data_IF_715126633314
#
_entry.id   IF_715126633314
#
_cell.length_a   1.000
_cell.length_b   1.000
_cell.length_c   1.000
_cell.angle_alpha   90.00
_cell.angle_beta   90.00
_cell.angle_gamma   90.00
#
_symmetry.space_group_name_H-M   'P 1'
#
loop_
_entity.id
_entity.type
_entity.pdbx_description
1 polymer ?
#
# COMPACT_ATOMS: atom_id res chain seq x y z
N UNK A 1 50.61 -40.45 -45.32
CA UNK A 1 49.61 -40.47 -46.04
C UNK A 1 48.25 -40.70 -45.25
N UNK A 2 47.33 -39.31 -44.74
CA UNK A 2 46.61 -38.63 -45.33
C UNK A 2 45.33 -39.09 -45.01
N UNK A 3 44.12 -38.64 -44.20
CA UNK A 3 44.04 -37.32 -43.78
C UNK A 3 42.84 -37.48 -42.99
N UNK A 4 42.14 -36.56 -42.43
CA UNK A 4 40.50 -36.00 -41.99
C UNK A 4 39.25 -37.13 -41.15
N UNK A 5 38.94 -36.80 -40.80
CA UNK A 5 38.61 -35.55 -39.98
C UNK A 5 38.14 -35.51 -38.40
N UNK A 6 38.61 -34.38 -37.45
CA UNK A 6 37.71 -33.96 -36.24
C UNK A 6 36.28 -33.56 -36.85
N UNK A 7 35.61 -33.88 -36.37
CA UNK A 7 34.07 -33.60 -36.11
C UNK A 7 34.14 -32.51 -34.85
N UNK A 8 34.71 -31.27 -34.92
CA UNK A 8 34.11 -30.39 -34.36
C UNK A 8 33.31 -29.66 -35.38
N UNK A 9 32.03 -29.63 -35.16
CA UNK A 9 31.17 -28.10 -35.38
C UNK A 9 29.96 -28.00 -34.49
N UNK A 10 30.02 -26.80 -33.76
CA UNK A 10 28.93 -26.11 -33.26
C UNK A 10 27.27 -26.60 -33.03
N UNK A 11 27.32 -26.57 -31.69
CA UNK A 11 26.26 -26.08 -31.47
C UNK A 11 26.52 -24.66 -31.45
N UNK A 12 25.05 -23.95 -32.07
CA UNK A 12 24.42 -22.63 -32.01
C UNK A 12 25.02 -22.12 -30.22
N UNK A 13 25.36 -21.05 -30.34
CA UNK A 13 24.56 -20.16 -29.01
C UNK A 13 23.12 -19.97 -29.13
N UNK A 14 22.24 -20.04 -28.55
CA UNK A 14 21.29 -19.58 -28.23
C UNK A 14 21.27 -19.03 -26.90
N UNK A 15 22.39 -18.00 -26.39
CA UNK A 15 22.58 -17.17 -25.27
C UNK A 15 23.22 -15.96 -26.05
N UNK A 16 22.22 -15.10 -26.55
CA UNK A 16 22.36 -13.81 -26.64
C UNK A 16 21.00 -12.76 -25.82
N UNK A 17 19.95 -13.24 -25.85
CA UNK A 17 18.85 -12.65 -24.86
C UNK A 17 19.73 -13.10 -23.13
N UNK A 18 20.25 -14.24 -22.65
CA UNK A 18 20.62 -14.38 -21.24
C UNK A 18 21.71 -12.90 -20.97
N UNK A 19 22.23 -12.65 -21.83
CA UNK A 19 23.68 -12.04 -21.52
C UNK A 19 23.43 -10.88 -21.09
N UNK A 20 22.08 -10.10 -21.09
CA UNK A 20 21.72 -8.74 -20.86
C UNK A 20 21.45 -8.99 -19.06
N UNK A 21 21.56 -9.87 -18.34
CA UNK A 21 21.06 -10.27 -16.95
C UNK A 21 22.11 -10.68 -16.36
N UNK A 22 22.89 -10.08 -15.27
CA UNK A 22 23.73 -10.84 -14.56
C UNK A 22 22.86 -11.46 -13.55
N UNK A 23 24.40 -12.94 -12.82
CA UNK A 23 23.20 -13.70 -11.97
C UNK A 23 23.13 -12.77 -10.59
N UNK A 24 23.95 -11.59 -10.40
CA UNK A 24 24.02 -10.83 -9.37
C UNK A 24 22.77 -9.57 -9.36
N UNK A 25 21.90 -9.14 -10.32
CA UNK A 25 20.82 -8.36 -10.80
C UNK A 25 19.64 -9.19 -10.51
N UNK A 26 19.51 -10.58 -10.89
CA UNK A 26 18.85 -11.57 -10.73
C UNK A 26 18.49 -11.51 -9.20
N UNK A 27 19.58 -12.17 -8.65
CA UNK A 27 18.83 -12.20 -7.16
C UNK A 27 19.20 -10.87 -6.76
N UNK A 28 19.46 -9.74 -6.90
CA UNK A 28 18.77 -8.29 -6.26
C UNK A 28 17.20 -8.38 -6.10
N UNK A 29 16.83 -8.32 -7.74
CA UNK A 29 15.59 -8.12 -7.72
C UNK A 29 14.75 -9.50 -6.77
N UNK A 30 15.17 -10.46 -6.27
CA UNK A 30 14.43 -11.32 -6.03
C UNK A 30 14.66 -11.47 -4.40
N UNK A 31 15.67 -10.30 -3.99
CA UNK A 31 15.72 -10.30 -2.53
C UNK A 31 14.81 -8.92 -2.47
N UNK A 32 15.00 -8.10 -3.51
CA UNK A 32 13.74 -6.91 -3.15
C UNK A 32 12.34 -7.09 -3.08
N UNK A 33 12.17 -8.38 -4.00
CA UNK A 33 10.22 -8.50 -3.84
C UNK A 33 10.66 -9.45 -2.38
N UNK A 34 11.36 -10.38 -1.76
CA UNK A 34 11.48 -11.15 -0.35
C UNK A 34 11.40 -9.83 0.77
N UNK A 35 12.03 -8.89 0.60
CA UNK A 35 12.18 -7.55 1.00
C UNK A 35 10.79 -7.13 1.78
N UNK A 36 10.11 -6.67 0.30
CA UNK A 36 8.68 -6.06 0.17
C UNK A 36 7.73 -6.65 0.35
N UNK A 37 7.78 -8.34 1.02
CA UNK A 37 6.89 -9.27 1.53
C UNK A 37 7.01 -8.77 2.91
N UNK A 38 8.02 -9.16 3.74
CA UNK A 38 8.41 -8.80 4.86
C UNK A 38 7.99 -7.37 5.50
N UNK A 39 8.00 -6.20 4.47
CA UNK A 39 7.78 -4.64 4.79
C UNK A 39 6.12 -4.87 4.97
N UNK A 40 5.57 -5.89 4.08
CA UNK A 40 4.39 -5.50 4.15
C UNK A 40 3.29 -6.92 4.92
N UNK A 41 4.06 -7.28 5.64
CA UNK A 41 3.67 -8.12 6.90
C UNK A 41 3.92 -7.05 7.74
N UNK A 42 4.92 -6.78 7.93
CA UNK A 42 5.51 -5.97 9.22
C UNK A 42 4.25 -4.69 9.30
N UNK A 43 3.77 -4.03 8.42
CA UNK A 43 2.91 -3.21 7.57
C UNK A 43 1.71 -3.38 8.65
N UNK A 44 1.14 -4.73 8.12
CA UNK A 44 0.27 -5.19 8.65
C UNK A 44 -0.20 -5.59 10.20
N UNK A 45 1.37 -5.75 10.71
CA UNK A 45 1.21 -6.26 11.81
C UNK A 45 1.36 -4.78 12.54
N UNK A 46 1.46 -3.88 12.34
CA UNK A 46 2.11 -2.22 12.96
C UNK A 46 0.28 -1.76 12.78
N UNK A 47 -0.40 -1.54 11.55
CA UNK A 47 -1.52 -1.77 11.77
C UNK A 47 -2.52 -1.75 12.46
N UNK A 48 -2.51 -3.70 12.82
CA UNK A 48 -3.27 -4.19 13.61
C UNK A 48 -2.85 -3.77 15.41
N UNK A 49 -1.18 -3.62 15.42
CA UNK A 49 -1.14 -2.92 16.69
C UNK A 49 -1.64 -1.60 17.00
N UNK A 50 -2.56 -1.20 16.01
CA UNK A 50 -2.36 0.78 15.85
C UNK A 50 -1.02 1.39 16.34
N UNK A 51 0.07 0.69 15.66
CA UNK A 51 1.53 1.69 15.68
C UNK A 51 1.76 2.29 14.47
N UNK A 52 1.03 3.68 14.64
CA UNK A 52 1.45 4.34 12.87
C UNK A 52 2.54 5.22 13.21
N UNK A 53 3.09 4.87 13.91
CA UNK A 53 4.81 5.40 14.19
C UNK A 53 5.69 4.21 13.40
N UNK A 54 5.76 3.08 13.76
CA UNK A 54 6.18 1.84 13.48
C UNK A 54 5.76 1.73 11.76
N UNK A 55 4.18 1.80 11.51
CA UNK A 55 3.80 1.93 10.10
C UNK A 55 4.59 3.00 9.15
N UNK A 56 4.23 4.44 9.75
CA UNK A 56 5.09 5.60 8.85
C UNK A 56 6.53 5.13 8.97
N UNK A 57 7.64 4.65 9.99
CA UNK A 57 8.72 4.70 9.27
C UNK A 57 8.97 3.37 8.43
N UNK A 58 8.25 2.25 8.15
CA UNK A 58 8.39 1.64 6.95
C UNK A 58 7.97 1.91 5.53
N UNK A 59 7.41 3.25 5.69
CA UNK A 59 6.91 3.15 4.43
C UNK A 59 8.09 4.41 3.28
N UNK A 60 8.98 4.71 3.73
CA UNK A 60 10.24 5.08 3.15
C UNK A 60 11.04 3.65 2.60
N UNK A 61 11.25 3.01 3.16
CA UNK A 61 11.55 1.86 2.59
C UNK A 61 10.84 0.89 1.92
N UNK A 62 9.75 0.55 1.94
CA UNK A 62 8.84 -0.08 0.55
C UNK A 62 8.54 1.01 -0.36
N UNK A 63 8.82 2.01 -0.27
CA UNK A 63 9.08 2.92 -1.62
C UNK A 63 10.29 2.70 -2.41
N UNK A 64 11.58 2.93 -2.26
CA UNK A 64 12.61 2.43 -2.23
C UNK A 64 12.70 1.15 -2.70
N UNK A 65 12.02 0.08 -2.48
CA UNK A 65 12.34 -1.27 -3.00
C UNK A 65 11.22 -1.51 -4.14
N UNK A 66 9.96 -0.44 -4.19
CA UNK A 66 9.33 -0.48 -5.21
C UNK A 66 10.32 0.12 -6.28
N UNK A 67 10.64 1.17 -6.32
CA UNK A 67 11.57 1.94 -7.22
C UNK A 67 12.24 0.93 -7.95
N UNK A 68 13.46 0.47 -6.64
CA UNK A 68 13.93 -0.60 -7.97
C UNK A 68 13.49 -1.89 -8.45
N UNK A 69 12.49 -2.54 -8.18
CA UNK A 69 11.40 -3.10 -8.60
C UNK A 69 10.81 -3.21 -10.16
N UNK A 70 10.32 -1.52 -9.90
CA UNK A 70 9.89 -1.05 -10.79
C UNK A 70 10.88 -0.70 -12.36
N UNK A 71 12.21 -0.35 -11.96
CA UNK A 71 13.21 0.05 -12.37
C UNK A 71 14.02 -1.31 -13.61
N UNK A 72 13.60 -2.90 -12.54
CA UNK A 72 13.69 -3.74 -13.26
C UNK A 72 12.99 -4.09 -14.16
N UNK A 73 11.65 -4.05 -13.71
CA UNK A 73 10.39 -4.42 -14.59
C UNK A 73 10.38 -3.56 -15.77
N UNK A 74 10.51 -2.42 -15.69
CA UNK A 74 10.61 -1.35 -17.24
C UNK A 74 11.97 -1.89 -18.30
N UNK A 75 12.75 -2.53 -17.82
CA UNK A 75 14.13 -3.08 -18.45
C UNK A 75 13.64 -4.17 -19.02
N UNK A 76 13.20 -5.25 -18.00
CA UNK A 76 12.46 -6.90 -18.38
C UNK A 76 11.45 -6.46 -19.51
N UNK A 77 10.44 -5.24 -19.92
CA UNK A 77 9.69 -5.16 -20.63
C UNK A 77 9.66 -4.67 -21.93
N UNK A 78 11.15 -3.87 -21.84
CA UNK A 78 11.65 -3.91 -23.09
C UNK A 78 12.46 -4.91 -24.05
N UNK A 79 12.66 -6.40 -23.25
CA UNK A 79 12.95 -7.39 -23.92
C UNK A 79 11.61 -8.34 -24.49
N UNK A 80 11.63 -8.56 -25.75
CA UNK A 80 11.09 -9.73 -26.35
C UNK A 80 12.19 -10.87 -26.88
N UNK A 81 11.86 -11.95 -25.92
CA UNK A 81 10.86 -12.67 -25.06
C UNK A 81 11.12 -11.83 -23.68
N UNK A 82 10.00 -12.05 -22.99
CA UNK A 82 10.16 -11.75 -21.73
C UNK A 82 11.07 -12.84 -20.38
N UNK A 83 12.03 -12.98 -19.57
CA UNK A 83 13.28 -13.94 -19.21
C UNK A 83 12.27 -14.49 -18.27
N UNK A 84 12.61 -15.63 -18.13
CA UNK A 84 12.12 -16.66 -17.80
C UNK A 84 11.99 -16.79 -15.91
N UNK A 85 13.34 -16.13 -15.80
CA UNK A 85 13.26 -15.87 -14.26
C UNK A 85 12.15 -14.60 -13.77
N UNK A 86 12.02 -13.51 -14.60
CA UNK A 86 11.03 -12.79 -14.40
C UNK A 86 9.70 -13.08 -14.13
N UNK A 87 9.36 -14.19 -15.05
CA UNK A 87 8.17 -14.94 -14.96
C UNK A 87 7.89 -15.77 -13.63
N UNK A 88 8.92 -16.04 -13.10
CA UNK A 88 9.37 -17.02 -11.81
C UNK A 88 8.90 -15.68 -10.74
N UNK A 89 9.25 -14.39 -10.76
CA UNK A 89 8.77 -13.87 -10.19
C UNK A 89 7.73 -13.03 -9.35
N UNK A 90 7.01 -13.25 -10.97
CA UNK A 90 5.78 -12.78 -11.25
C UNK A 90 4.22 -13.60 -10.07
N UNK A 91 4.50 -14.16 -9.42
CA UNK A 91 3.57 -14.95 -8.21
C UNK A 91 4.01 -14.32 -6.95
N UNK A 92 4.93 -14.41 -6.63
CA UNK A 92 5.59 -13.75 -5.44
C UNK A 92 5.05 -12.03 -5.22
N UNK A 93 5.74 -11.44 -6.33
CA UNK A 93 4.74 -9.87 -6.63
C UNK A 93 3.29 -9.74 -6.56
N UNK A 94 2.47 -10.91 -7.28
CA UNK A 94 0.94 -10.98 -6.98
C UNK A 94 0.82 -11.51 -5.23
N UNK A 95 1.42 -11.98 -4.84
CA UNK A 95 1.20 -11.88 -2.87
C UNK A 95 1.35 -10.63 -2.64
N UNK A 96 2.39 -10.30 -2.94
CA UNK A 96 2.81 -8.38 -2.29
C UNK A 96 1.52 -7.57 -2.48
N UNK A 97 1.10 -7.77 -3.90
CA UNK A 97 -0.16 -7.11 -4.26
C UNK A 97 -1.46 -6.99 -3.75
N UNK A 98 -1.27 -8.67 -3.26
CA UNK A 98 -2.61 -8.88 -1.84
C UNK A 98 -2.55 -8.44 -0.80
N UNK A 99 -1.26 -8.82 -0.28
CA UNK A 99 -0.79 -8.17 0.90
C UNK A 99 -0.84 -6.45 1.09
N UNK A 100 -0.83 -6.00 -0.09
CA UNK A 100 -0.79 -4.70 0.40
C UNK A 100 -2.00 -4.22 0.67
N UNK A 101 -3.19 -4.66 -0.35
CA UNK A 101 -4.59 -4.56 -0.64
C UNK A 101 -5.25 -4.61 0.49
N UNK A 102 -4.86 -5.98 1.39
CA UNK A 102 -5.12 -6.19 2.60
C UNK A 102 -4.96 -5.14 3.84
N UNK A 103 -3.81 -4.39 3.77
CA UNK A 103 -2.99 -3.38 4.76
C UNK A 103 -3.95 -2.03 4.34
N UNK A 104 -4.32 -2.03 2.86
CA UNK A 104 -5.09 -0.97 2.68
C UNK A 104 -6.54 -0.94 3.33
N UNK A 105 -7.30 -2.29 3.42
CA UNK A 105 -8.77 -2.78 3.62
C UNK A 105 -8.65 -2.06 5.30
N UNK A 106 -7.77 -2.82 6.09
CA UNK A 106 -7.42 -2.56 7.83
C UNK A 106 -7.54 -1.04 7.64
N UNK A 107 -6.44 -0.45 7.63
CA UNK A 107 -6.65 1.26 7.57
C UNK A 107 -7.71 1.81 7.05
N UNK A 108 -8.46 1.49 5.91
CA UNK A 108 -9.41 1.91 5.94
C UNK A 108 -11.00 1.81 6.79
N UNK A 109 -10.54 0.32 7.03
CA UNK A 109 -11.96 0.26 8.25
C UNK A 109 -11.79 1.06 9.68
N UNK A 110 -10.27 0.74 9.80
CA UNK A 110 -9.85 2.09 11.44
C UNK A 110 -10.35 3.32 11.01
N UNK A 111 -10.08 3.93 9.85
CA UNK A 111 -10.16 5.30 9.59
C UNK A 111 -12.00 5.55 9.50
N UNK A 112 -12.67 4.48 9.47
CA UNK A 112 -13.85 4.12 9.18
C UNK A 112 -14.53 4.57 10.94
N UNK A 113 -13.85 4.24 11.47
CA UNK A 113 -14.34 3.64 13.36
C UNK A 113 -14.04 4.53 13.88
N UNK A 114 -12.61 5.53 13.53
CA UNK A 114 -12.73 7.05 14.22
C UNK A 114 -13.06 7.97 13.22
N UNK A 115 -13.74 8.32 12.18
CA UNK A 115 -14.81 9.12 11.96
C UNK A 115 -16.36 8.83 12.61
N UNK A 116 -17.00 7.54 12.54
CA UNK A 116 -17.80 7.27 13.23
C UNK A 116 -17.94 7.55 14.91
N UNK A 117 -16.69 7.49 15.41
CA UNK A 117 -16.50 7.48 16.75
C UNK A 117 -16.61 9.21 17.29
N UNK A 118 -16.08 10.10 16.25
CA UNK A 118 -16.14 11.62 16.35
C UNK A 118 -17.47 11.83 16.04
N UNK A 119 -17.97 11.72 15.03
CA UNK A 119 -19.91 11.73 14.51
C UNK A 119 -20.58 11.31 16.14
N UNK A 120 -20.30 10.07 16.39
CA UNK A 120 -20.99 9.77 17.90
C UNK A 120 -21.09 10.59 19.07
N UNK A 121 -19.92 11.52 19.00
CA UNK A 121 -19.39 12.87 20.35
C UNK A 121 -20.12 13.59 19.55
N UNK A 122 -20.11 14.16 18.42
CA UNK A 122 -20.40 15.60 17.77
C UNK A 122 -22.33 15.33 17.50
N UNK A 123 -22.91 14.38 17.83
CA UNK A 123 -24.21 14.04 17.55
C UNK A 123 -24.95 14.38 19.33
N UNK A 124 -24.40 13.63 20.08
CA UNK A 124 -24.60 14.47 21.65
C UNK A 124 -24.51 15.37 22.46
N UNK A 125 -23.90 15.82 21.24
CA UNK A 125 -23.25 17.29 21.93
C UNK A 125 -24.83 18.47 20.76
N UNK A 126 -24.79 18.16 20.23
CA UNK A 126 -25.88 19.06 19.14
C UNK A 126 -27.57 18.13 19.73
N UNK A 127 -27.61 17.28 20.22
CA UNK A 127 -29.38 17.09 20.87
C UNK A 127 -29.03 17.98 22.14
N UNK A 128 -28.02 17.75 23.06
CA UNK A 128 -27.63 18.16 24.32
C UNK A 128 -28.07 19.68 24.39
N UNK A 129 -27.35 20.41 22.98
CA UNK A 129 -27.52 22.00 23.19
C UNK A 129 -28.99 22.14 22.57
N UNK A 130 -29.62 21.64 21.48
CA UNK A 130 -30.78 22.36 20.92
C UNK A 130 -32.25 21.48 22.44
N UNK A 131 -31.96 20.73 23.62
CA UNK A 131 -32.70 20.51 24.72
C UNK A 131 -32.53 22.06 25.83
N UNK A 132 -31.50 22.52 25.93
CA UNK A 132 -31.09 23.66 26.98
C UNK A 132 -31.35 24.93 25.92
N UNK A 133 -31.43 25.03 24.35
CA UNK A 133 -32.14 26.06 23.91
C UNK A 133 -33.47 26.39 23.91
N UNK A 134 -34.06 24.94 23.89
CA UNK A 134 -35.62 24.80 23.99
C UNK A 134 -35.97 25.52 25.21
N UNK A 135 -35.45 24.93 26.40
CA UNK A 135 -36.00 25.28 28.08
C UNK A 135 -35.60 26.43 27.58
N UNK A 136 -34.45 27.32 27.48
CA UNK A 136 -34.13 28.51 27.29
C UNK A 136 -35.52 30.01 27.22
N UNK A 137 -35.88 29.48 25.88
CA UNK A 137 -36.50 29.94 25.46
C UNK A 137 -38.09 30.09 25.60
N UNK A 138 -38.37 29.21 26.62
CA UNK A 138 -40.16 29.22 27.13
C UNK A 138 -40.15 30.41 28.59
N UNK A 139 -39.29 30.29 28.96
CA UNK A 139 -38.90 31.03 29.97
C UNK A 139 -39.15 33.00 29.88
N UNK A 140 -39.01 33.07 29.18
CA UNK A 140 -39.33 34.72 28.47
C UNK A 140 -40.68 35.05 28.01
N UNK A 141 -41.81 34.90 28.28
CA UNK A 141 -42.94 34.81 27.55
C UNK A 141 -44.43 34.90 28.41
N UNK A 142 -43.77 35.77 29.78
CA UNK A 142 -44.71 36.30 30.92
C UNK A 142 -44.27 37.47 31.44
N UNK A 143 -44.60 38.30 30.90
CA UNK A 143 -44.97 39.98 31.57
C UNK A 143 -44.68 40.96 31.50
N UNK A 144 -45.54 41.32 30.76
CA UNK A 144 -45.72 43.06 30.31
C UNK A 144 -46.91 43.11 29.76
N UNK A 145 -47.65 43.84 30.98
CA UNK A 145 -49.28 44.18 30.63
C UNK A 145 -49.33 45.81 32.04
N UNK A 146 -49.92 46.48 30.90
CA UNK A 146 -49.99 47.86 30.98
C UNK A 146 -49.16 48.93 31.04
N UNK A 147 -49.62 50.31 31.12
CA UNK A 147 -50.56 50.99 30.85
C UNK A 147 -50.42 52.48 30.36
N UNK A 148 -50.88 53.49 29.64
CA UNK A 148 -51.01 54.98 29.71
C UNK A 148 -50.53 55.46 28.43
N UNK A 149 -50.86 56.84 28.27
CA UNK A 149 -52.05 57.22 27.81
C UNK A 149 -51.56 58.67 27.26
N UNK A 150 -52.83 59.50 26.65
CA UNK A 150 -52.56 60.44 26.16
C UNK A 150 -52.51 60.74 24.78
#
# INVERSE_FOLDING_TARGET
MADFLMSTTNNPPTSTSEALWSSASIAAAQEDADRLSTLLQSEFDALKSRDLTAFDALQLERGEVLTRLAQVADLVSAQAPVPDWWQALLPGLAQCKQDHLRNIQLLQRQMQAVKGALQALQGETAVSVDLYDRLGQVSRRQGVVAYLAA
#
